data_IF_976596975056
#
_entry.id   IF_976596975056
#
_cell.length_a   1.000
_cell.length_b   1.000
_cell.length_c   1.000
_cell.angle_alpha   90.00
_cell.angle_beta   90.00
_cell.angle_gamma   90.00
#
_symmetry.space_group_name_H-M   'P 1'
#
loop_
_entity.id
_entity.type
_entity.pdbx_description
1 polymer ?
#
# COMPACT_ATOMS: atom_id res chain seq x y z
N UNK A 1 11.79 -28.89 -21.86
CA UNK A 1 13.39 -28.30 -22.24
C UNK A 1 14.51 -28.76 -22.28
N UNK A 2 15.30 -29.09 -23.32
CA UNK A 2 16.15 -30.02 -23.51
C UNK A 2 17.32 -29.66 -22.14
N UNK A 3 18.27 -30.28 -21.45
CA UNK A 3 19.41 -29.70 -20.94
C UNK A 3 20.21 -29.00 -21.54
N UNK A 4 20.59 -29.56 -22.55
CA UNK A 4 21.55 -28.75 -23.78
C UNK A 4 20.78 -26.83 -24.21
N UNK A 5 19.43 -26.82 -24.43
CA UNK A 5 19.22 -25.49 -24.44
C UNK A 5 19.05 -24.48 -23.22
N UNK A 6 19.02 -25.48 -22.12
CA UNK A 6 19.36 -24.86 -20.80
C UNK A 6 20.81 -23.88 -20.64
N UNK A 7 21.93 -24.99 -21.28
CA UNK A 7 23.30 -24.67 -20.96
C UNK A 7 23.41 -23.56 -22.24
N UNK A 8 23.09 -23.66 -23.12
CA UNK A 8 22.87 -22.14 -24.31
C UNK A 8 22.72 -20.82 -23.70
N UNK A 9 21.54 -20.86 -22.69
CA UNK A 9 20.91 -19.85 -22.05
C UNK A 9 21.33 -19.14 -21.08
N UNK A 10 22.08 -20.15 -20.24
CA UNK A 10 22.50 -20.02 -18.67
C UNK A 10 21.31 -20.05 -18.02
N UNK A 11 20.52 -20.60 -18.10
CA UNK A 11 19.27 -21.11 -17.51
C UNK A 11 19.58 -22.81 -16.72
N UNK A 12 20.85 -23.39 -16.85
CA UNK A 12 20.89 -24.72 -15.65
C UNK A 12 20.90 -24.45 -14.03
N UNK A 13 21.40 -22.79 -14.08
CA UNK A 13 20.90 -22.82 -12.09
C UNK A 13 19.47 -21.95 -12.25
N UNK A 14 19.17 -22.29 -10.77
CA UNK A 14 17.64 -21.82 -10.30
C UNK A 14 17.89 -20.54 -9.99
N UNK A 15 16.53 -19.31 -10.71
CA UNK A 15 17.17 -18.06 -10.51
C UNK A 15 17.47 -17.90 -8.73
N UNK A 16 18.40 -16.72 -8.49
CA UNK A 16 18.63 -16.53 -6.99
C UNK A 16 17.10 -16.04 -6.26
N UNK A 17 17.36 -16.27 -4.97
CA UNK A 17 16.33 -15.86 -3.92
C UNK A 17 16.54 -14.62 -3.93
N UNK A 18 15.93 -14.22 -4.70
CA UNK A 18 16.26 -11.95 -4.61
C UNK A 18 14.37 -11.82 -4.86
N UNK A 19 14.02 -10.76 -5.00
CA UNK A 19 12.81 -10.00 -5.01
C UNK A 19 11.49 -10.53 -4.03
N UNK A 20 10.76 -9.38 -3.78
CA UNK A 20 9.70 -9.30 -2.82
C UNK A 20 8.72 -10.47 -3.06
N UNK A 21 8.95 -10.56 -4.26
CA UNK A 21 7.81 -11.75 -4.59
C UNK A 21 8.24 -13.34 -4.07
N UNK A 22 9.61 -13.27 -4.19
CA UNK A 22 10.51 -14.67 -3.93
C UNK A 22 10.52 -14.26 -2.13
N UNK A 23 9.99 -13.56 -1.29
CA UNK A 23 10.27 -13.76 0.10
C UNK A 23 8.63 -13.51 0.57
N UNK A 24 7.84 -13.08 -0.06
CA UNK A 24 6.53 -13.16 0.44
C UNK A 24 5.88 -12.95 -0.93
N UNK A 25 5.00 -13.95 -1.46
CA UNK A 25 3.99 -13.90 -2.47
C UNK A 25 3.08 -13.19 -2.20
N UNK A 26 2.33 -12.46 -1.27
CA UNK A 26 1.31 -11.32 -0.95
C UNK A 26 2.06 -9.67 -0.97
N UNK A 27 3.33 -10.11 -1.41
CA UNK A 27 4.02 -8.91 -1.87
C UNK A 27 3.73 -8.75 -3.60
N UNK A 28 2.64 -8.78 -3.91
CA UNK A 28 2.29 -8.88 -5.45
C UNK A 28 2.77 -7.41 -5.99
N UNK A 29 2.90 -7.49 -7.23
CA UNK A 29 1.97 -6.31 -7.79
C UNK A 29 0.45 -5.84 -7.77
N UNK A 30 -0.95 -5.63 -6.91
CA UNK A 30 -1.79 -5.88 -6.48
C UNK A 30 -2.06 -6.21 -4.70
N UNK A 31 -0.44 -6.27 -3.92
CA UNK A 31 -0.32 -6.98 -3.07
C UNK A 31 -1.01 -7.16 -1.59
N UNK A 32 -1.36 -7.71 -0.91
CA UNK A 32 -2.22 -7.78 0.53
C UNK A 32 -1.15 -7.31 1.68
N UNK A 33 0.68 -7.84 1.70
CA UNK A 33 0.68 -7.15 2.86
C UNK A 33 0.68 -5.77 3.03
N UNK A 34 0.54 -5.65 3.91
CA UNK A 34 0.30 -4.77 5.38
C UNK A 34 1.06 -3.32 4.90
N UNK A 35 2.63 -3.30 4.53
CA UNK A 35 2.94 -1.83 4.18
C UNK A 35 2.79 -1.78 2.86
N UNK A 36 2.85 -2.91 1.60
CA UNK A 36 2.03 -2.47 0.16
C UNK A 36 0.98 -2.21 0.35
N UNK A 37 -0.19 -2.20 0.77
CA UNK A 37 -1.55 -1.54 0.82
C UNK A 37 -1.71 0.12 1.96
N UNK A 38 -0.73 0.42 3.25
CA UNK A 38 -1.10 1.22 3.62
C UNK A 38 -0.10 2.24 2.63
N UNK A 39 0.65 2.29 2.12
CA UNK A 39 1.10 2.95 0.72
C UNK A 39 0.69 3.12 -0.77
N UNK A 40 -0.52 2.53 -0.70
CA UNK A 40 -1.76 2.35 -1.92
C UNK A 40 -2.77 3.19 -1.15
N UNK A 41 -3.13 3.32 0.21
CA UNK A 41 -4.20 3.78 0.69
C UNK A 41 -3.71 5.48 1.44
N UNK A 42 -2.48 6.01 1.38
CA UNK A 42 -1.85 6.36 2.05
C UNK A 42 -2.42 8.06 1.53
N UNK A 43 -2.88 8.05 0.36
CA UNK A 43 -3.63 9.62 -0.40
C UNK A 43 -4.70 9.50 -0.30
N UNK A 44 -5.77 8.44 0.15
CA UNK A 44 -6.89 8.66 0.88
C UNK A 44 -7.00 8.43 2.09
N UNK A 45 -5.78 8.06 3.36
CA UNK A 45 -6.31 8.43 4.64
C UNK A 45 -5.97 9.78 4.50
N UNK A 46 -4.86 10.46 3.72
CA UNK A 46 -4.97 11.95 4.17
C UNK A 46 -6.13 13.19 3.89
N UNK A 47 -6.49 12.45 2.65
CA UNK A 47 -8.03 13.02 2.70
C UNK A 47 -8.64 13.00 3.75
N UNK A 48 -9.17 12.22 4.18
CA UNK A 48 -10.05 11.45 5.08
C UNK A 48 -9.93 12.16 6.43
N UNK A 49 -8.27 12.14 6.53
CA UNK A 49 -8.16 13.29 7.70
C UNK A 49 -8.29 14.75 7.99
N UNK A 50 -7.90 15.24 6.25
CA UNK A 50 -8.15 16.46 6.44
C UNK A 50 -10.23 16.94 6.28
N UNK A 51 -10.74 15.81 5.91
CA UNK A 51 -12.53 16.26 5.84
C UNK A 51 -12.74 15.93 7.38
N UNK A 52 -12.77 15.16 8.23
CA UNK A 52 -12.58 15.16 9.27
C UNK A 52 -12.14 16.18 9.99
N UNK A 53 -11.46 16.70 9.98
CA UNK A 53 -10.65 18.77 10.43
C UNK A 53 -11.50 19.33 10.16
N UNK A 54 -12.43 19.52 8.92
CA UNK A 54 -13.26 20.39 8.60
C UNK A 54 -14.70 20.46 9.31
N UNK A 55 -15.26 19.19 9.06
CA UNK A 55 -16.43 18.80 9.66
C UNK A 55 -15.91 18.85 11.46
N UNK A 56 -15.14 18.58 12.12
CA UNK A 56 -14.91 19.12 13.52
C UNK A 56 -14.66 20.60 13.66
N UNK A 57 -13.98 21.34 12.95
CA UNK A 57 -14.08 22.59 12.95
C UNK A 57 -15.41 23.48 12.79
N UNK A 58 -16.31 22.61 11.49
CA UNK A 58 -17.34 23.50 11.42
C UNK A 58 -18.95 23.06 12.48
N UNK A 59 -18.40 21.59 13.11
CA UNK A 59 -19.36 21.77 14.46
C UNK A 59 -19.12 22.31 16.01
N UNK A 60 -17.43 22.50 15.83
CA UNK A 60 -17.02 23.44 17.02
C UNK A 60 -17.65 24.75 17.08
N UNK A 61 -17.59 25.08 15.82
CA UNK A 61 -18.29 26.53 15.55
C UNK A 61 -19.77 26.55 15.68
N UNK A 62 -20.81 25.65 15.35
CA UNK A 62 -21.75 26.13 15.84
C UNK A 62 -21.77 25.97 17.30
N UNK A 63 -21.50 25.25 17.86
CA UNK A 63 -21.44 25.16 19.21
C UNK A 63 -21.22 26.34 19.67
N UNK A 64 -20.33 26.81 19.77
CA UNK A 64 -19.34 28.48 20.31
C UNK A 64 -20.99 29.11 19.92
N UNK A 65 -21.60 29.09 19.08
CA UNK A 65 -22.89 30.15 18.88
C UNK A 65 -23.88 29.92 19.26
N UNK A 66 -24.31 28.67 20.03
CA UNK A 66 -25.55 28.26 20.81
C UNK A 66 -25.56 28.19 21.89
N UNK A 67 -24.28 28.13 22.72
CA UNK A 67 -23.87 28.67 24.36
C UNK A 67 -23.94 29.55 24.69
N UNK A 68 -24.72 30.83 23.68
CA UNK A 68 -24.76 32.77 24.28
C UNK A 68 -25.93 32.92 24.68
N UNK A 69 -26.95 32.14 24.74
CA UNK A 69 -28.47 32.66 25.20
C UNK A 69 -28.23 32.35 26.61
#
# INVERSE_FOLDING_TARGET
MSLDKGIQHHKEHRKEYRGSKAIDPSCRCHGGCDWCLANRLHKYKKKQLQLEQKEQEYLNGEKTGKDTD
#
